data_IF_653112439816
#
_entry.id   IF_653112439816
#
_cell.length_a   1.000
_cell.length_b   1.000
_cell.length_c   1.000
_cell.angle_alpha   90.00
_cell.angle_beta   90.00
_cell.angle_gamma   90.00
#
_symmetry.space_group_name_H-M   'P 1'
#
loop_
_entity.id
_entity.type
_entity.pdbx_description
1 polymer ?
#
# COMPACT_ATOMS: atom_id res chain seq x y z
N UNK A 1 25.75 12.29 -42.29
CA UNK A 1 26.01 11.42 -40.98
C UNK A 1 26.78 12.29 -40.43
N UNK A 2 26.49 12.86 -39.19
CA UNK A 2 27.13 13.46 -38.32
C UNK A 2 26.11 12.90 -36.66
N UNK A 3 26.77 11.75 -35.91
CA UNK A 3 26.52 11.10 -35.07
C UNK A 3 26.84 12.56 -33.92
N UNK A 4 25.45 13.52 -33.23
CA UNK A 4 25.91 13.86 -31.77
C UNK A 4 25.77 13.18 -30.62
N UNK A 5 27.22 12.88 -29.87
CA UNK A 5 27.06 12.16 -28.77
C UNK A 5 26.13 12.06 -27.57
N UNK A 6 25.80 11.30 -27.17
CA UNK A 6 24.88 11.17 -25.91
C UNK A 6 24.79 11.72 -24.75
N UNK A 7 26.62 12.27 -24.38
CA UNK A 7 27.01 13.15 -23.05
C UNK A 7 26.13 14.09 -22.95
N UNK A 8 25.53 15.11 -24.34
CA UNK A 8 25.06 16.25 -23.74
C UNK A 8 23.39 16.09 -23.16
N UNK A 9 22.68 15.07 -22.99
CA UNK A 9 21.50 15.01 -22.42
C UNK A 9 21.56 14.67 -20.93
N UNK A 10 22.62 14.26 -20.40
CA UNK A 10 23.13 13.97 -19.06
C UNK A 10 23.48 15.14 -17.99
N UNK A 11 24.09 16.25 -19.04
CA UNK A 11 24.44 17.33 -18.31
C UNK A 11 23.18 17.97 -18.12
N UNK A 12 22.16 18.17 -19.17
CA UNK A 12 20.74 18.74 -18.73
C UNK A 12 20.12 18.67 -17.39
N UNK A 13 20.29 17.07 -17.18
CA UNK A 13 19.35 16.90 -16.10
C UNK A 13 20.17 17.25 -14.73
N UNK A 14 21.29 16.63 -14.78
CA UNK A 14 21.98 17.18 -13.74
C UNK A 14 22.42 18.35 -13.19
N UNK A 15 22.12 19.51 -14.56
CA UNK A 15 21.66 21.17 -13.86
C UNK A 15 20.58 21.71 -13.49
N UNK A 16 19.77 20.37 -13.78
CA UNK A 16 18.46 20.76 -13.66
C UNK A 16 18.17 20.12 -12.07
N UNK A 17 18.48 19.56 -11.86
CA UNK A 17 18.12 19.33 -10.14
C UNK A 17 18.99 19.86 -9.39
N UNK A 18 20.46 20.36 -9.91
CA UNK A 18 21.25 21.38 -8.94
C UNK A 18 20.95 22.87 -8.83
N UNK A 19 19.57 23.36 -10.26
CA UNK A 19 19.01 24.14 -9.53
C UNK A 19 17.79 24.21 -8.67
N UNK A 20 16.90 22.79 -8.90
CA UNK A 20 15.71 22.80 -8.36
C UNK A 20 15.92 22.34 -6.65
N UNK A 21 17.22 22.48 -6.51
CA UNK A 21 17.77 22.05 -4.90
C UNK A 21 17.92 23.37 -4.65
N UNK A 22 18.80 23.86 -5.35
CA UNK A 22 19.28 25.57 -4.74
C UNK A 22 17.70 26.62 -4.89
N UNK A 23 16.67 26.31 -5.45
CA UNK A 23 15.54 27.05 -4.94
C UNK A 23 14.96 26.54 -3.68
N UNK A 24 14.87 25.16 -3.73
CA UNK A 24 14.42 24.47 -2.01
C UNK A 24 14.77 25.04 -1.36
N UNK A 25 16.32 24.98 -1.34
CA UNK A 25 16.58 25.82 -0.13
C UNK A 25 16.35 27.18 0.07
N UNK A 26 16.02 28.23 -0.99
CA UNK A 26 16.16 29.51 -0.80
C UNK A 26 14.48 29.78 -0.17
N UNK A 27 13.76 28.89 -0.31
CA UNK A 27 12.15 28.82 0.09
C UNK A 27 12.19 28.55 1.15
N UNK A 28 12.77 27.45 2.19
CA UNK A 28 12.92 26.95 3.08
C UNK A 28 13.29 27.78 4.46
N UNK A 29 14.42 29.03 3.91
CA UNK A 29 14.71 30.18 4.35
C UNK A 29 13.66 30.82 5.00
N UNK A 30 13.01 31.27 3.96
CA UNK A 30 11.99 32.69 4.15
C UNK A 30 11.23 32.11 5.23
N UNK A 31 10.93 30.98 5.75
CA UNK A 31 9.87 30.60 6.21
C UNK A 31 10.34 30.21 7.53
N UNK A 32 11.69 30.31 7.72
CA UNK A 32 12.19 30.39 8.94
C UNK A 32 12.16 31.93 9.65
N UNK A 33 12.40 32.91 8.77
CA UNK A 33 12.37 34.63 8.86
C UNK A 33 11.07 35.10 9.72
N UNK A 34 10.02 34.88 9.61
CA UNK A 34 8.73 35.49 10.24
C UNK A 34 8.36 34.64 10.90
N UNK A 35 8.78 34.32 11.75
CA UNK A 35 8.25 33.41 13.38
C UNK A 35 9.10 34.02 14.27
N UNK A 36 9.45 34.94 14.31
CA UNK A 36 10.43 36.02 15.62
C UNK A 36 9.68 37.20 15.57
N UNK A 37 9.10 38.01 16.14
CA UNK A 37 8.65 38.66 17.09
C UNK A 37 7.29 38.86 18.21
N UNK A 38 7.39 37.92 19.00
CA UNK A 38 7.24 39.29 20.69
C UNK A 38 5.58 39.50 21.08
N UNK A 39 5.33 39.83 22.21
CA UNK A 39 5.17 39.05 23.18
C UNK A 39 3.94 39.37 23.88
N UNK A 40 3.74 38.45 25.35
CA UNK A 40 3.25 38.76 26.41
C UNK A 40 1.86 38.11 27.06
N UNK A 41 2.03 37.26 28.70
CA UNK A 41 1.26 37.63 29.40
C UNK A 41 -0.35 37.19 29.54
N UNK A 42 -0.86 36.04 29.82
CA UNK A 42 -1.10 35.66 31.72
C UNK A 42 -2.31 35.84 31.88
N UNK A 43 -3.51 35.00 32.52
CA UNK A 43 -3.60 35.14 33.56
C UNK A 43 -4.24 33.92 34.20
N UNK A 44 -4.45 33.15 35.17
CA UNK A 44 -5.35 31.85 35.89
C UNK A 44 -6.63 32.57 36.40
N UNK A 45 -7.50 31.33 36.11
CA UNK A 45 -8.52 31.45 36.87
C UNK A 45 -9.82 29.84 36.99
N UNK A 46 -9.77 29.21 37.81
CA UNK A 46 -10.35 28.28 38.31
C UNK A 46 -11.97 28.42 38.77
N UNK A 47 -12.71 28.19 38.50
CA UNK A 47 -14.07 27.79 39.62
C UNK A 47 -14.84 26.21 38.92
N UNK A 48 -15.41 25.96 40.23
CA UNK A 48 -16.04 24.51 40.16
C UNK A 48 -17.64 25.16 40.62
N UNK A 49 -18.25 24.03 39.71
CA UNK A 49 -19.73 23.54 40.24
C UNK A 49 -20.98 24.16 39.60
N UNK A 50 -21.60 23.57 39.28
CA UNK A 50 -22.85 22.78 39.96
C UNK A 50 -23.66 21.90 39.32
N UNK A 51 -24.21 21.08 40.23
CA UNK A 51 -25.37 19.97 39.62
C UNK A 51 -26.43 20.42 40.14
N UNK A 52 -27.77 19.68 39.15
CA UNK A 52 -28.86 18.91 40.33
C UNK A 52 -28.81 17.65 39.71
N UNK A 53 -29.26 16.75 40.51
CA UNK A 53 -29.92 16.44 41.72
C UNK A 53 -31.28 15.88 41.18
N UNK A 54 -31.70 14.74 41.03
CA UNK A 54 -33.16 14.13 41.18
C UNK A 54 -34.10 13.68 40.47
N UNK A 55 -34.14 12.24 40.16
CA UNK A 55 -34.17 11.22 41.05
C UNK A 55 -34.89 9.83 40.91
N UNK A 56 -34.68 9.31 40.84
CA UNK A 56 -35.19 7.79 40.81
C UNK A 56 -35.86 6.77 39.61
N UNK A 57 -35.76 5.70 38.89
CA UNK A 57 -36.04 4.92 39.38
C UNK A 57 -35.51 3.59 38.75
N UNK A 58 -35.08 2.76 40.05
CA UNK A 58 -34.29 0.99 39.69
C UNK A 58 -34.77 0.68 38.36
N UNK A 59 -33.41 0.11 37.93
CA UNK A 59 -33.23 -1.41 37.51
C UNK A 59 -32.21 -1.38 37.07
N UNK A 60 -31.31 -2.81 37.41
CA UNK A 60 -29.62 -3.39 37.43
C UNK A 60 -30.01 -4.22 36.66
N UNK A 61 -29.48 -4.50 36.00
CA UNK A 61 -28.83 -5.79 35.31
C UNK A 61 -27.72 -5.53 34.86
N UNK A 62 -26.44 -5.63 35.13
CA UNK A 62 -25.20 -6.24 34.76
C UNK A 62 -25.26 -7.43 34.12
N UNK A 63 -25.11 -7.00 32.46
CA UNK A 63 -24.72 -8.03 31.82
C UNK A 63 -23.31 -8.80 32.32
N UNK A 64 -22.86 -9.50 33.36
CA UNK A 64 -21.35 -9.98 33.33
C UNK A 64 -21.70 -11.48 32.10
N UNK A 65 -20.78 -11.87 31.73
CA UNK A 65 -20.23 -12.93 30.87
C UNK A 65 -20.23 -14.00 31.24
N UNK A 66 -21.21 -14.89 31.63
CA UNK A 66 -20.71 -15.96 32.74
C UNK A 66 -20.19 -17.07 31.71
N UNK A 67 -18.49 -16.98 31.01
CA UNK A 67 -17.97 -18.00 30.78
C UNK A 67 -18.00 -19.47 31.78
N UNK A 68 -18.61 -20.41 31.29
CA UNK A 68 -18.67 -21.42 32.12
C UNK A 68 -17.09 -22.02 32.33
N UNK A 69 -16.58 -22.66 33.05
CA UNK A 69 -15.82 -23.25 33.72
C UNK A 69 -15.53 -24.77 32.73
N UNK A 70 -16.12 -24.98 31.87
CA UNK A 70 -15.98 -25.99 31.07
C UNK A 70 -15.55 -25.46 29.50
N UNK A 71 -16.02 -24.69 28.74
CA UNK A 71 -15.44 -23.75 28.07
C UNK A 71 -14.21 -23.54 28.28
N UNK A 72 -13.41 -22.50 29.44
CA UNK A 72 -12.39 -22.55 29.73
C UNK A 72 -11.43 -23.71 29.86
N UNK A 73 -11.78 -24.72 29.99
CA UNK A 73 -10.73 -25.90 30.17
C UNK A 73 -10.87 -26.24 28.63
N UNK A 74 -11.86 -26.04 27.75
CA UNK A 74 -11.78 -26.65 26.26
C UNK A 74 -10.46 -25.87 25.34
N UNK A 75 -10.68 -24.55 25.87
CA UNK A 75 -9.74 -23.29 25.74
C UNK A 75 -8.14 -23.62 25.82
N UNK A 76 -8.22 -24.35 27.07
CA UNK A 76 -6.58 -24.32 27.51
C UNK A 76 -6.51 -25.89 27.43
N UNK A 77 -6.67 -26.65 26.83
CA UNK A 77 -6.54 -27.93 25.72
C UNK A 77 -6.21 -27.50 24.50
N UNK A 78 -7.19 -26.64 23.75
CA UNK A 78 -6.76 -26.47 22.64
C UNK A 78 -5.22 -25.27 22.39
N UNK A 79 -4.98 -24.47 23.28
CA UNK A 79 -3.62 -23.72 23.35
C UNK A 79 -2.64 -25.14 23.47
N UNK A 80 -2.75 -26.13 24.53
CA UNK A 80 -1.74 -26.96 24.93
C UNK A 80 -1.41 -27.93 23.48
N UNK A 81 -2.32 -27.94 22.73
CA UNK A 81 -2.43 -28.76 21.46
C UNK A 81 -1.76 -28.13 20.67
N UNK A 82 -1.87 -26.61 19.99
CA UNK A 82 -1.21 -25.54 19.59
C UNK A 82 0.66 -25.85 19.99
N UNK A 83 0.70 -25.21 21.24
CA UNK A 83 1.93 -25.72 21.32
C UNK A 83 2.53 -27.17 21.10
N UNK A 84 1.84 -28.02 21.43
CA UNK A 84 2.14 -29.67 21.20
C UNK A 84 2.60 -29.73 19.51
N UNK A 85 1.64 -29.31 18.57
CA UNK A 85 1.90 -28.89 17.23
C UNK A 85 3.42 -28.24 16.95
N UNK A 86 3.17 -26.93 17.27
CA UNK A 86 4.42 -26.33 17.23
C UNK A 86 5.79 -26.94 17.33
N UNK A 87 5.69 -27.70 18.59
CA UNK A 87 6.94 -28.70 18.94
C UNK A 87 7.21 -29.81 18.32
N UNK A 88 6.52 -30.75 17.72
CA UNK A 88 6.68 -31.61 16.76
C UNK A 88 5.87 -32.85 17.34
N UNK A 89 5.73 -32.69 18.63
CA UNK A 89 4.75 -33.50 19.63
C UNK A 89 3.39 -33.95 18.75
N UNK A 90 2.47 -33.09 18.40
CA UNK A 90 1.29 -33.69 17.89
C UNK A 90 1.32 -33.48 16.59
N UNK A 91 0.55 -34.56 15.34
CA UNK A 91 0.78 -34.90 14.21
C UNK A 91 0.23 -33.48 13.61
N UNK A 92 1.19 -33.13 12.88
CA UNK A 92 0.33 -31.91 11.76
C UNK A 92 0.13 -32.25 10.38
N UNK A 93 -1.35 -32.03 9.96
CA UNK A 93 -2.16 -32.26 8.46
C UNK A 93 -1.06 -31.32 7.68
N UNK A 94 -0.39 -32.02 7.20
CA UNK A 94 0.40 -31.03 5.64
C UNK A 94 -0.49 -30.80 4.73
N UNK A 95 -0.40 -29.41 4.10
CA UNK A 95 -1.19 -29.13 3.16
C UNK A 95 -0.71 -29.74 1.70
N UNK A 96 -0.97 -30.07 0.54
CA UNK A 96 -0.58 -30.66 -1.04
C UNK A 96 0.46 -30.11 -0.77
N UNK A 97 1.58 -30.56 -1.88
CA UNK A 97 2.55 -29.84 -2.42
C UNK A 97 2.05 -29.00 -3.47
N UNK A 98 1.67 -29.27 -4.04
CA UNK A 98 0.53 -28.67 -4.93
C UNK A 98 0.37 -27.47 -4.53
N UNK A 99 -0.41 -27.49 -3.38
CA UNK A 99 -0.77 -25.93 -2.98
C UNK A 99 -0.15 -24.84 -1.95
N UNK A 100 1.07 -26.02 -1.82
CA UNK A 100 2.32 -25.17 -0.70
C UNK A 100 2.89 -24.03 -2.66
N UNK A 101 3.42 -24.96 -3.62
CA UNK A 101 3.80 -24.46 -4.53
C UNK A 101 2.99 -22.86 -4.94
N UNK A 102 1.70 -23.36 -4.93
CA UNK A 102 0.98 -22.64 -5.92
C UNK A 102 0.64 -20.87 -4.55
N UNK A 103 1.24 -21.43 -3.61
CA UNK A 103 1.29 -20.10 -2.58
C UNK A 103 3.18 -19.75 -2.69
N UNK A 104 3.74 -20.48 -3.00
CA UNK A 104 5.04 -19.66 -3.01
C UNK A 104 4.82 -18.94 -4.46
N UNK A 105 4.32 -19.82 -5.64
CA UNK A 105 4.29 -18.85 -6.60
C UNK A 105 3.76 -17.59 -6.31
N UNK A 106 2.19 -17.16 -5.78
CA UNK A 106 2.01 -16.46 -5.72
C UNK A 106 2.89 -15.10 -4.80
N UNK A 107 3.53 -15.63 -4.01
CA UNK A 107 4.15 -14.44 -3.03
C UNK A 107 5.90 -14.09 -3.89
N UNK A 108 6.40 -14.84 -4.61
CA UNK A 108 6.97 -14.66 -5.43
C UNK A 108 6.57 -13.36 -6.74
N UNK A 109 5.16 -13.89 -7.35
CA UNK A 109 4.66 -13.03 -7.73
C UNK A 109 4.13 -11.71 -7.35
N UNK A 110 4.25 -11.36 -5.82
CA UNK A 110 3.58 -10.70 -5.24
C UNK A 110 5.09 -9.25 -5.28
N UNK A 111 6.35 -10.20 -5.32
CA UNK A 111 7.20 -9.90 -4.65
C UNK A 111 8.00 -9.09 -6.17
N UNK A 112 7.56 -9.70 -7.28
CA UNK A 112 8.19 -8.91 -8.48
C UNK A 112 7.32 -7.82 -9.23
N UNK A 113 6.22 -8.12 -8.74
CA UNK A 113 4.89 -7.02 -8.84
C UNK A 113 5.44 -5.65 -7.77
N UNK A 114 6.29 -5.59 -6.94
CA UNK A 114 6.36 -4.40 -5.81
C UNK A 114 7.61 -3.95 -6.16
N UNK A 115 8.91 -4.64 -7.09
CA UNK A 115 9.75 -3.95 -7.31
C UNK A 115 9.35 -3.58 -8.89
N UNK A 116 8.95 -4.11 -9.52
CA UNK A 116 8.70 -3.64 -10.99
C UNK A 116 7.78 -2.27 -10.24
N UNK A 117 6.33 -2.44 -9.73
CA UNK A 117 6.00 -0.69 -9.40
C UNK A 117 6.38 -0.08 -9.07
N UNK A 118 7.26 -0.08 -7.86
CA UNK A 118 8.60 0.74 -7.72
C UNK A 118 9.34 1.53 -8.59
N UNK A 119 10.08 0.51 -9.42
CA UNK A 119 10.98 1.17 -10.52
C UNK A 119 9.93 1.99 -11.65
N UNK A 120 8.58 1.10 -11.95
CA UNK A 120 8.07 2.22 -12.38
C UNK A 120 7.81 3.60 -12.04
N UNK A 121 7.39 3.59 -10.53
CA UNK A 121 7.20 4.75 -10.10
C UNK A 121 8.45 6.14 -10.05
N UNK A 122 9.08 5.05 -9.58
CA UNK A 122 10.38 5.94 -9.73
C UNK A 122 10.68 6.20 -11.27
N UNK A 123 10.49 5.87 -12.45
CA UNK A 123 10.17 6.72 -13.79
C UNK A 123 9.51 7.40 -14.08
N UNK A 124 8.13 7.32 -12.87
CA UNK A 124 7.14 8.62 -13.74
C UNK A 124 7.99 9.83 -13.05
N UNK A 125 8.41 9.62 -11.33
CA UNK A 125 8.62 10.43 -10.58
C UNK A 125 10.12 10.71 -10.36
N UNK A 126 10.51 11.10 -11.07
CA UNK A 126 12.08 11.02 -10.62
C UNK A 126 12.66 11.79 -9.30
N UNK A 127 11.97 12.65 -8.60
CA UNK A 127 11.78 13.67 -7.61
C UNK A 127 11.31 12.44 -6.26
N UNK A 128 12.50 11.87 -5.55
CA UNK A 128 12.35 11.30 -4.11
C UNK A 128 11.60 12.11 -2.88
N UNK A 129 11.47 13.19 -3.20
CA UNK A 129 10.54 13.79 -2.19
C UNK A 129 8.79 13.22 -2.36
N UNK A 130 8.44 13.30 -3.38
CA UNK A 130 7.05 12.83 -3.79
C UNK A 130 6.89 10.96 -3.83
N UNK A 131 7.99 10.59 -4.09
CA UNK A 131 8.07 8.87 -3.60
C UNK A 131 7.24 8.09 -2.34
N UNK A 132 8.04 9.33 -0.86
CA UNK A 132 8.32 9.00 0.03
C UNK A 132 7.04 9.39 0.52
N UNK A 133 5.76 9.78 0.18
CA UNK A 133 4.33 9.53 0.87
C UNK A 133 3.54 8.81 0.26
N UNK A 134 4.37 7.25 0.04
CA UNK A 134 3.19 6.17 -0.15
C UNK A 134 2.90 6.05 -1.29
N UNK A 135 2.42 6.94 -1.81
CA UNK A 135 1.34 6.43 -3.48
C UNK A 135 1.36 8.25 -4.50
N UNK A 136 1.43 9.01 -3.90
CA UNK A 136 1.68 10.54 -3.99
C UNK A 136 2.72 10.49 -5.20
N UNK A 137 2.11 9.92 -6.61
CA UNK A 137 3.54 10.35 -7.95
C UNK A 137 2.90 12.11 -7.93
N UNK A 138 1.70 12.79 -7.96
CA UNK A 138 1.74 13.84 -8.79
C UNK A 138 2.76 14.92 -8.00
N UNK A 139 3.15 15.39 -8.41
CA UNK A 139 3.73 16.86 -7.59
C UNK A 139 2.80 17.86 -6.64
N UNK A 140 2.65 18.04 -5.68
CA UNK A 140 1.97 19.44 -5.25
C UNK A 140 1.38 20.49 -6.54
N UNK A 141 0.62 21.49 -6.50
CA UNK A 141 0.17 22.67 -7.24
C UNK A 141 1.76 23.14 -6.97
N UNK A 142 2.50 24.26 -8.38
CA UNK A 142 3.32 24.77 -7.98
C UNK A 142 4.65 24.58 -7.97
N UNK A 143 4.51 23.08 -7.52
CA UNK A 143 5.43 21.97 -7.14
C UNK A 143 6.50 21.39 -8.06
N UNK A 144 5.51 21.64 -9.20
CA UNK A 144 6.33 20.70 -10.88
C UNK A 144 7.74 21.29 -11.12
N UNK A 145 8.89 21.07 -11.62
CA UNK A 145 9.98 21.57 -12.18
C UNK A 145 10.06 22.20 -13.01
N UNK A 146 8.41 22.19 -13.52
CA UNK A 146 8.60 23.09 -15.02
C UNK A 146 7.94 24.46 -14.74
N UNK A 147 6.75 24.33 -13.43
CA UNK A 147 6.23 25.41 -12.83
C UNK A 147 7.18 26.36 -12.26
N UNK A 148 7.99 25.70 -11.34
CA UNK A 148 9.06 26.26 -10.78
C UNK A 148 9.90 27.31 -11.95
N UNK A 149 10.17 26.47 -12.76
CA UNK A 149 11.16 27.25 -13.54
C UNK A 149 10.28 28.71 -14.32
N UNK A 150 9.23 28.30 -14.75
CA UNK A 150 8.06 29.06 -15.70
C UNK A 150 8.01 30.54 -14.54
N UNK A 151 7.76 30.92 -13.25
CA UNK A 151 7.42 31.18 -12.18
C UNK A 151 8.84 32.02 -11.83
N UNK A 152 10.02 31.38 -11.91
CA UNK A 152 11.15 31.75 -11.47
C UNK A 152 11.76 33.20 -12.67
N UNK A 153 11.42 32.07 -13.93
CA UNK A 153 11.67 33.27 -15.38
C UNK A 153 10.63 34.67 -14.82
N UNK A 154 9.45 34.35 -14.47
CA UNK A 154 8.60 35.79 -14.72
C UNK A 154 8.98 36.80 -13.64
N UNK A 155 9.46 35.91 -12.80
CA UNK A 155 9.50 36.81 -11.32
C UNK A 155 10.46 37.45 -10.81
N UNK A 156 11.65 37.01 -11.90
CA UNK A 156 13.06 37.65 -11.46
C UNK A 156 13.16 38.81 -12.87
N UNK A 157 13.33 40.05 -12.23
CA UNK A 157 14.24 41.18 -12.84
C UNK A 157 15.34 40.61 -13.92
N UNK A 158 16.25 40.05 -13.44
CA UNK A 158 17.37 39.81 -14.16
C UNK A 158 17.49 38.41 -15.25
N UNK A 159 16.08 38.18 -15.52
CA UNK A 159 15.84 37.15 -16.77
C UNK A 159 15.33 38.33 -17.81
N UNK A 160 14.45 38.88 -17.57
CA UNK A 160 13.26 40.14 -18.65
C UNK A 160 13.94 40.36 -19.55
N UNK A 161 15.91 40.45 -19.72
CA UNK A 161 16.59 41.13 -20.38
C UNK A 161 17.06 40.25 -22.05
N UNK A 162 16.48 38.91 -21.05
CA UNK A 162 16.87 37.71 -21.90
C UNK A 162 15.96 37.29 -23.05
N UNK A 163 17.08 37.16 -24.28
CA UNK A 163 15.93 37.46 -26.03
C UNK A 163 15.61 36.17 -25.83
N UNK A 164 14.19 36.19 -26.05
CA UNK A 164 12.72 35.29 -26.41
C UNK A 164 12.64 34.77 -24.69
N UNK A 165 12.91 36.15 -23.84
CA UNK A 165 12.03 35.25 -22.66
C UNK A 165 10.93 35.11 -22.39
N UNK A 166 9.63 35.87 -23.24
CA UNK A 166 8.22 35.26 -23.35
C UNK A 166 8.14 34.01 -23.93
N UNK A 167 8.98 33.76 -24.78
CA UNK A 167 8.69 32.54 -25.46
C UNK A 167 8.95 31.34 -25.04
N UNK A 168 10.37 31.28 -23.68
CA UNK A 168 10.76 30.50 -22.47
C UNK A 168 9.80 30.63 -21.68
N UNK A 169 9.43 31.39 -21.12
CA UNK A 169 8.28 31.35 -20.31
C UNK A 169 7.27 30.35 -20.87
N UNK A 170 6.89 30.26 -21.54
CA UNK A 170 5.11 30.04 -22.25
C UNK A 170 5.90 28.59 -22.92
N UNK A 171 7.37 28.15 -23.11
CA UNK A 171 7.42 26.76 -23.44
C UNK A 171 7.43 26.14 -21.69
N UNK A 172 8.27 26.66 -20.67
CA UNK A 172 8.04 25.56 -19.66
C UNK A 172 6.69 25.90 -18.93
N UNK A 173 5.61 26.63 -19.00
CA UNK A 173 4.73 26.88 -19.02
C UNK A 173 3.43 25.40 -19.73
N UNK A 174 3.84 25.31 -21.07
CA UNK A 174 3.57 24.12 -21.98
C UNK A 174 4.06 22.77 -21.23
N UNK A 175 5.66 22.94 -20.61
CA UNK A 175 6.08 21.50 -20.20
C UNK A 175 5.33 21.01 -19.12
N UNK A 176 4.75 22.01 -17.94
CA UNK A 176 4.44 21.83 -17.01
C UNK A 176 3.03 21.06 -17.25
N UNK A 177 2.14 21.55 -17.91
CA UNK A 177 0.85 21.25 -18.56
C UNK A 177 0.83 19.48 -18.85
N UNK A 178 2.27 19.31 -19.55
CA UNK A 178 2.46 17.84 -19.80
C UNK A 178 2.63 16.89 -19.34
N UNK A 179 3.73 17.47 -18.92
CA UNK A 179 4.18 16.61 -17.11
C UNK A 179 2.94 16.33 -16.22
N UNK A 180 2.26 17.28 -15.90
CA UNK A 180 1.32 16.71 -14.69
C UNK A 180 0.21 15.54 -15.43
N UNK A 181 -0.40 15.86 -16.84
CA UNK A 181 -1.00 14.97 -17.63
C UNK A 181 -0.12 13.90 -17.90
N UNK A 182 0.84 13.57 -17.90
CA UNK A 182 1.34 12.07 -18.04
C UNK A 182 1.73 11.60 -16.32
N UNK A 183 1.88 12.63 -15.73
CA UNK A 183 1.84 11.68 -14.21
C UNK A 183 0.60 11.13 -14.01
N UNK A 184 -0.41 11.36 -14.16
CA UNK A 184 -1.55 11.66 -13.86
C UNK A 184 -2.02 10.38 -14.88
N UNK A 185 -1.78 10.14 -16.37
CA UNK A 185 -2.12 9.08 -17.11
C UNK A 185 -1.22 7.70 -16.64
N UNK A 186 -0.12 8.04 -16.67
CA UNK A 186 1.13 6.96 -16.42
C UNK A 186 0.34 6.06 -14.70
N UNK A 187 0.82 7.15 -13.49
CA UNK A 187 -0.20 6.67 -12.68
C UNK A 187 -1.69 5.65 -12.87
N UNK A 188 -3.07 5.90 -13.62
CA UNK A 188 -3.89 5.32 -13.73
C UNK A 188 -3.41 4.12 -14.38
N UNK A 189 -2.41 4.12 -15.63
CA UNK A 189 -1.91 2.91 -16.08
C UNK A 189 -1.40 2.18 -15.25
N UNK A 190 -1.15 1.97 -14.49
CA UNK A 190 -0.78 0.86 -12.90
C UNK A 190 -1.50 0.60 -12.00
N UNK A 191 -3.05 0.96 -12.42
CA UNK A 191 -4.08 1.45 -11.48
C UNK A 191 -4.10 -0.28 -10.54
N UNK A 192 -4.39 -1.31 -11.51
CA UNK A 192 -5.00 -3.08 -10.89
C UNK A 192 -3.43 -3.18 -10.55
N UNK A 193 -2.28 -3.15 -11.17
CA UNK A 193 -0.67 -3.65 -10.11
C UNK A 193 -0.91 -3.12 -8.52
N UNK A 194 -1.14 -1.83 -8.24
CA UNK A 194 -1.35 -1.10 -6.82
C UNK A 194 -2.16 -1.56 -6.45
N UNK A 195 -3.54 -1.69 -7.28
CA UNK A 195 -5.13 -2.29 -6.13
C UNK A 195 -4.48 -4.10 -5.79
N UNK A 196 -3.86 -4.73 -6.82
CA UNK A 196 -2.87 -6.13 -6.60
C UNK A 196 -2.43 -5.81 -5.07
N UNK A 197 -1.44 -5.52 -5.47
CA UNK A 197 -0.11 -5.23 -4.11
C UNK A 197 -1.41 -4.73 -2.46
N UNK A 198 -1.95 -3.36 -2.77
CA UNK A 198 -2.30 -3.25 -1.25
C UNK A 198 -3.58 -3.85 -0.99
N UNK A 199 -4.51 -4.43 -2.17
CA UNK A 199 -5.89 -4.74 -1.38
C UNK A 199 -5.94 -6.31 -1.87
N UNK A 200 -5.87 -6.59 -2.83
CA UNK A 200 -6.25 -8.06 -2.98
C UNK A 200 -5.10 -9.55 -2.49
N UNK A 201 -3.58 -8.82 -2.49
CA UNK A 201 -2.81 -9.63 -1.54
C UNK A 201 -3.06 -9.85 -0.36
N UNK A 202 -3.29 -8.89 0.28
CA UNK A 202 -2.96 -9.26 1.79
C UNK A 202 -4.73 -9.60 2.38
N UNK A 203 -6.00 -9.21 1.73
CA UNK A 203 -7.12 -10.10 1.61
C UNK A 203 -6.92 -11.85 1.15
N UNK A 204 -6.00 -12.10 0.90
CA UNK A 204 -5.46 -13.61 0.50
C UNK A 204 -4.60 -13.85 1.45
N UNK A 205 -3.92 -13.17 1.82
CA UNK A 205 -3.28 -13.57 3.22
C UNK A 205 -4.26 -13.96 4.50
N UNK A 206 -5.22 -13.14 4.60
CA UNK A 206 -6.44 -13.56 5.88
C UNK A 206 -6.80 -14.97 5.67
N UNK A 207 -7.67 -15.09 3.98
CA UNK A 207 -7.97 -16.60 4.48
C UNK A 207 -6.77 -17.61 4.11
N UNK A 208 -5.71 -17.27 3.83
CA UNK A 208 -4.62 -18.63 4.33
C UNK A 208 -4.47 -18.67 5.67
N UNK A 209 -4.95 -17.32 6.72
CA UNK A 209 -4.42 -17.67 7.95
C UNK A 209 -5.75 -18.76 8.21
N UNK A 210 -6.51 -18.15 7.84
CA UNK A 210 -8.01 -18.97 8.00
C UNK A 210 -8.26 -20.18 7.82
N UNK A 211 -7.64 -20.58 6.77
CA UNK A 211 -7.23 -22.06 6.02
C UNK A 211 -6.48 -22.55 7.12
N UNK A 212 -5.36 -22.37 7.60
CA UNK A 212 -4.49 -22.81 8.78
C UNK A 212 -4.70 -22.85 9.98
N UNK A 213 -6.48 -21.67 10.33
CA UNK A 213 -7.13 -21.99 11.63
C UNK A 213 -8.09 -23.40 12.04
N UNK A 214 -8.94 -23.37 10.75
CA UNK A 214 -9.60 -24.46 10.44
C UNK A 214 -8.66 -26.19 10.23
N UNK A 215 -7.74 -25.98 9.79
CA UNK A 215 -6.87 -26.96 9.84
C UNK A 215 -6.27 -27.35 11.19
N UNK A 216 -5.71 -26.30 12.09
CA UNK A 216 -5.62 -27.04 14.08
C UNK A 216 -6.88 -26.93 14.13
N UNK A 217 -8.05 -26.81 14.08
CA UNK A 217 -9.34 -27.49 14.46
C UNK A 217 -9.61 -28.74 13.95
N UNK A 218 -9.29 -28.87 13.07
CA UNK A 218 -9.54 -30.50 12.57
C UNK A 218 -8.46 -31.31 12.92
N UNK A 219 -6.99 -31.12 13.17
CA UNK A 219 -5.94 -31.18 13.59
C UNK A 219 -6.03 -31.85 15.26
N UNK A 220 -6.61 -30.64 15.91
CA UNK A 220 -7.46 -30.99 17.03
C UNK A 220 -8.27 -31.73 17.26
N UNK A 221 -9.65 -31.81 16.57
CA UNK A 221 -10.79 -32.91 16.87
C UNK A 221 -10.32 -34.38 16.49
N UNK A 222 -9.13 -34.40 15.45
CA UNK A 222 -8.50 -35.64 15.12
C UNK A 222 -7.91 -36.34 16.55
N UNK A 223 -7.25 -35.53 17.06
CA UNK A 223 -6.67 -35.82 18.40
C UNK A 223 -7.48 -36.37 19.30
N UNK A 224 -8.70 -35.54 19.43
CA UNK A 224 -9.37 -35.72 20.70
C UNK A 224 -9.76 -37.11 20.48
N UNK A 225 -10.06 -37.39 19.34
CA UNK A 225 -11.09 -39.00 18.80
C UNK A 225 -10.21 -40.02 18.88
N UNK A 226 -8.62 -39.80 18.41
CA UNK A 226 -7.74 -40.94 18.66
C UNK A 226 -7.69 -41.28 20.29
N UNK A 227 -7.77 -40.06 21.46
CA UNK A 227 -7.77 -40.01 22.55
C UNK A 227 -9.03 -41.10 23.64
N UNK A 228 -9.78 -40.78 22.79
CA UNK A 228 -11.17 -42.25 23.62
C UNK A 228 -11.35 -43.36 23.50
N UNK A 229 -11.50 -43.98 24.47
CA UNK A 229 -11.88 -45.21 24.57
C UNK A 229 -13.13 -45.81 24.45
N UNK A 230 -14.21 -45.01 25.14
CA UNK A 230 -15.39 -44.84 25.31
C UNK A 230 -16.24 -45.79 24.08
N UNK A 231 -17.46 -46.05 23.75
CA UNK A 231 -17.64 -46.15 22.30
C UNK A 231 -19.06 -45.24 22.42
N UNK A 232 -19.37 -44.59 22.94
CA UNK A 232 -20.34 -43.65 23.08
C UNK A 232 -19.79 -42.07 22.58
N UNK A 233 -19.49 -42.09 23.58
CA UNK A 233 -18.07 -41.04 23.39
C UNK A 233 -17.00 -40.73 21.91
N UNK A 234 -16.47 -41.85 21.50
CA UNK A 234 -16.06 -42.08 19.79
C UNK A 234 -17.35 -41.45 18.86
N UNK A 235 -18.18 -42.01 18.97
CA UNK A 235 -19.57 -41.69 17.86
C UNK A 235 -19.60 -40.18 17.57
N UNK A 236 -19.72 -39.06 19.39
CA UNK A 236 -19.88 -37.62 19.29
C UNK A 236 -18.39 -37.17 18.52
N UNK A 237 -17.21 -37.64 18.98
CA UNK A 237 -15.69 -37.10 18.75
C UNK A 237 -15.78 -37.16 17.29
N UNK A 238 -16.21 -38.46 17.20
CA UNK A 238 -16.36 -39.05 15.15
C UNK A 238 -17.21 -37.32 14.44
N UNK A 239 -18.30 -37.45 14.92
CA UNK A 239 -19.32 -36.84 14.72
C UNK A 239 -18.16 -34.62 14.65
N UNK A 240 -17.96 -34.49 15.60
CA UNK A 240 -17.21 -33.26 15.35
C UNK A 240 -15.83 -33.57 14.59
N UNK A 241 -15.14 -34.40 14.62
CA UNK A 241 -14.13 -34.19 13.82
C UNK A 241 -14.83 -34.10 12.23
N UNK A 242 -15.77 -35.17 11.72
CA UNK A 242 -16.27 -34.93 10.59
C UNK A 242 -16.53 -33.87 10.27
N UNK A 243 -17.24 -32.81 11.18
CA UNK A 243 -17.48 -31.41 10.62
C UNK A 243 -16.66 -31.00 10.81
N UNK A 244 -15.80 -30.69 11.41
CA UNK A 244 -14.20 -30.20 10.98
C UNK A 244 -13.90 -30.23 9.71
N UNK A 245 -13.92 -31.68 9.55
CA UNK A 245 -13.08 -32.36 8.27
C UNK A 245 -14.23 -31.02 7.00
N UNK A 246 -15.54 -31.49 7.19
CA UNK A 246 -15.94 -30.46 6.42
C UNK A 246 -15.62 -28.74 5.99
N UNK A 247 -15.27 -28.04 6.91
CA UNK A 247 -15.73 -27.15 6.89
C UNK A 247 -13.79 -26.72 6.53
N UNK A 248 -12.42 -27.22 6.90
CA UNK A 248 -11.52 -27.05 6.63
C UNK A 248 -11.51 -27.48 4.42
N UNK A 249 -12.14 -28.45 4.10
CA UNK A 249 -12.68 -28.47 2.83
C UNK A 249 -13.44 -27.98 2.22
N UNK A 250 -14.28 -26.89 2.80
CA UNK A 250 -14.78 -25.58 1.65
C UNK A 250 -13.67 -24.81 2.16
N UNK A 251 -13.01 -24.26 3.18
CA UNK A 251 -12.65 -23.01 3.32
C UNK A 251 -11.56 -23.39 2.24
N UNK A 252 -10.68 -24.95 2.15
CA UNK A 252 -9.62 -25.14 1.28
C UNK A 252 -10.40 -24.70 -0.62
N UNK A 253 -11.63 -24.67 -0.84
CA UNK A 253 -11.98 -24.70 -1.85
C UNK A 253 -12.26 -23.60 -1.88
N UNK A 254 -12.26 -22.69 -1.71
CA UNK A 254 -12.98 -21.28 -1.47
C UNK A 254 -11.19 -20.57 -1.25
N UNK A 255 -10.19 -21.04 -0.85
CA UNK A 255 -8.89 -20.26 -1.05
C UNK A 255 -8.15 -21.19 -2.73
N UNK A 256 -8.43 -22.04 -3.06
CA UNK A 256 -7.85 -22.21 -4.39
C UNK A 256 -8.53 -21.79 -5.72
N UNK A 257 -10.07 -21.87 -5.70
CA UNK A 257 -10.45 -20.72 -6.50
C UNK A 257 -9.94 -19.45 -6.40
N UNK A 258 -9.93 -18.79 -5.05
CA UNK A 258 -9.23 -17.35 -5.61
C UNK A 258 -8.59 -17.32 -6.01
N UNK A 259 -7.01 -18.39 -5.55
CA UNK A 259 -5.24 -18.25 -6.31
C UNK A 259 -5.90 -18.37 -7.95
N UNK A 260 -6.78 -19.08 -8.35
CA UNK A 260 -7.27 -19.60 -9.84
C UNK A 260 -7.45 -17.53 -10.22
N UNK A 261 -8.47 -17.03 -9.56
CA UNK A 261 -8.83 -16.02 -10.37
C UNK A 261 -7.43 -14.94 -10.26
N UNK A 262 -6.91 -14.80 -8.76
CA UNK A 262 -5.31 -13.97 -9.33
C UNK A 262 -4.53 -14.47 -10.66
N UNK A 263 -4.63 -15.59 -10.98
CA UNK A 263 -3.61 -16.19 -12.15
C UNK A 263 -4.18 -15.99 -13.15
N UNK A 264 -5.32 -15.21 -12.96
CA UNK A 264 -6.22 -14.80 -14.55
C UNK A 264 -5.41 -13.28 -14.74
N UNK A 265 -5.81 -12.45 -13.55
CA UNK A 265 -5.16 -11.14 -13.54
C UNK A 265 -3.84 -10.88 -14.26
N UNK A 266 -2.78 -11.89 -13.59
CA UNK A 266 -1.59 -11.93 -14.77
C UNK A 266 -1.71 -11.16 -15.90
N UNK A 267 -2.51 -11.28 -17.17
CA UNK A 267 -2.15 -10.95 -18.35
C UNK A 267 -2.83 -9.42 -18.33
N UNK A 268 -3.78 -8.71 -17.00
CA UNK A 268 -4.27 -7.44 -16.90
C UNK A 268 -3.03 -6.66 -16.72
N UNK A 269 -2.26 -6.96 -15.66
CA UNK A 269 -1.07 -6.88 -15.06
C UNK A 269 -0.35 -6.26 -16.10
N UNK A 270 0.10 -7.25 -16.82
CA UNK A 270 0.88 -7.17 -18.03
C UNK A 270 0.64 -6.23 -18.97
N UNK A 271 -0.71 -6.22 -19.29
CA UNK A 271 -0.96 -5.09 -20.32
C UNK A 271 -1.10 -4.00 -19.99
N UNK A 272 -1.18 -3.60 -18.42
CA UNK A 272 -1.27 -2.38 -17.63
C UNK A 272 0.52 -1.68 -18.09
N UNK A 273 1.72 -2.54 -17.98
CA UNK A 273 2.86 -2.29 -18.45
C UNK A 273 3.29 -1.95 -19.69
N UNK A 274 2.39 -2.57 -20.93
CA UNK A 274 2.45 -2.33 -22.17
C UNK A 274 1.61 -0.73 -22.16
N UNK A 275 0.36 -0.35 -21.32
CA UNK A 275 -0.06 0.59 -21.43
C UNK A 275 0.99 2.16 -20.95
N UNK A 276 1.19 1.60 -19.77
CA UNK A 276 2.15 2.77 -18.78
C UNK A 276 3.43 2.69 -20.23
N UNK A 277 4.17 1.90 -20.75
CA UNK A 277 4.90 2.39 -21.81
C UNK A 277 4.53 3.15 -23.31
N UNK A 278 3.30 2.94 -23.77
CA UNK A 278 2.86 3.95 -24.56
C UNK A 278 2.53 5.12 -24.09
N UNK A 279 2.57 5.18 -22.74
CA UNK A 279 2.21 6.85 -21.81
C UNK A 279 3.66 7.27 -21.91
N UNK A 280 4.45 6.97 -21.94
CA UNK A 280 5.96 7.56 -21.22
C UNK A 280 6.24 7.58 -22.88
N UNK A 281 5.86 6.81 -23.75
CA UNK A 281 6.50 7.15 -25.31
C UNK A 281 5.41 8.28 -25.79
N UNK A 282 4.48 8.18 -25.87
CA UNK A 282 3.54 9.80 -25.96
C UNK A 282 3.86 11.07 -25.13
N UNK A 283 4.30 10.78 -24.29
CA UNK A 283 4.99 12.04 -23.35
C UNK A 283 6.01 12.42 -23.87
N UNK A 284 7.04 11.68 -24.05
CA UNK A 284 8.59 11.61 -24.85
C UNK A 284 8.16 12.82 -26.13
N UNK A 285 7.21 11.84 -27.05
CA UNK A 285 7.04 12.81 -28.23
C UNK A 285 6.18 14.50 -28.51
N UNK A 286 5.28 14.35 -27.54
CA UNK A 286 4.95 15.71 -27.27
C UNK A 286 5.76 16.53 -27.05
N UNK A 287 6.67 16.13 -25.50
CA UNK A 287 7.85 16.97 -25.04
C UNK A 287 8.53 17.35 -26.39
N UNK A 288 8.57 16.55 -26.97
CA UNK A 288 9.68 16.93 -28.41
C UNK A 288 8.95 17.96 -29.06
N UNK A 289 7.78 18.11 -29.74
CA UNK A 289 7.07 18.67 -30.34
C UNK A 289 6.97 19.60 -30.05
N UNK A 290 7.01 20.11 -28.39
CA UNK A 290 6.65 21.52 -27.62
C UNK A 290 8.41 22.26 -27.65
N UNK A 291 9.34 21.51 -27.91
CA UNK A 291 10.35 22.21 -27.85
C UNK A 291 10.68 22.35 -29.67
N UNK A 292 10.06 22.14 -30.41
CA UNK A 292 10.30 22.08 -31.82
C UNK A 292 9.44 23.21 -32.03
N UNK A 293 8.34 23.08 -32.09
CA UNK A 293 7.69 24.25 -32.07
C UNK A 293 7.91 25.78 -31.30
N UNK A 294 8.99 26.10 -30.38
CA UNK A 294 9.16 27.29 -29.62
C UNK A 294 10.66 27.36 -30.33
#
# INVERSE_FOLDING_TARGET
SVYKSPTTRLNVTLTMSAIVRQASKSRSRLHQKSASHSPLKSSNEAHKRSKPSGGHHKNSSDDSSDESPAENKQALKKLIHRVKESVGIAQRTRYSDKLCDEFEQLDNYKQCLDRLNWSLCQAIQGNPSFLKHGNCLAPPPDEDPYELIAELLKNNDIFKDIQNHDTQVSLYEKQAVEHREYIKEARHALHNIRKFIVKEYPAIGVQRKELDDRRREMDFAKAELKAVNDSESIEQKNKSYNEAVKVYEEKLKEVEKRMEEVLKKKEVHLAEVIEWTNRVRQYHEKMSKILKDS
#
